data_IF_676359383298
#
_entry.id   IF_676359383298
#
_cell.length_a   1.000
_cell.length_b   1.000
_cell.length_c   1.000
_cell.angle_alpha   90.00
_cell.angle_beta   90.00
_cell.angle_gamma   90.00
#
_symmetry.space_group_name_H-M   'P 1'
#
loop_
_entity.id
_entity.type
_entity.pdbx_description
1 polymer ?
#
# COMPACT_ATOMS: atom_id res chain seq x y z
N UNK A 1 -4.23 25.93 -1.29
CA UNK A 1 -2.75 26.32 -1.46
C UNK A 1 -1.73 25.42 -1.82
N UNK A 2 -0.54 25.18 -2.44
CA UNK A 2 0.34 24.14 -2.78
C UNK A 2 1.52 23.82 -1.39
N UNK A 3 1.68 23.09 -0.67
CA UNK A 3 2.33 22.58 0.52
C UNK A 3 3.20 21.95 -0.12
N UNK A 4 4.79 22.25 0.56
CA UNK A 4 5.66 21.44 0.68
C UNK A 4 5.59 19.79 0.48
N UNK A 5 6.73 19.13 -0.17
CA UNK A 5 7.15 17.46 0.58
C UNK A 5 7.12 17.70 1.96
N UNK A 6 7.68 18.26 2.88
CA UNK A 6 7.67 18.38 3.92
C UNK A 6 6.46 18.36 4.85
N UNK A 7 5.67 19.45 4.30
CA UNK A 7 4.52 20.01 4.92
C UNK A 7 3.49 19.04 4.72
N UNK A 8 3.10 18.40 3.69
CA UNK A 8 2.96 17.41 3.49
C UNK A 8 3.03 15.64 4.39
N UNK A 9 4.49 15.57 4.65
CA UNK A 9 4.66 14.32 5.48
C UNK A 9 4.11 14.72 7.08
N UNK A 10 4.61 16.20 7.57
CA UNK A 10 4.18 16.46 8.58
C UNK A 10 2.63 17.28 8.77
N UNK A 11 1.76 16.96 8.23
CA UNK A 11 0.61 17.64 8.41
C UNK A 11 -0.11 17.21 9.79
N UNK A 12 0.12 15.49 9.97
CA UNK A 12 -0.23 15.26 11.36
C UNK A 12 0.73 15.34 12.40
N UNK A 13 1.65 16.02 12.40
CA UNK A 13 2.91 16.48 13.44
C UNK A 13 3.56 17.86 12.96
N UNK A 14 2.67 18.93 12.95
CA UNK A 14 3.84 19.70 12.41
C UNK A 14 4.65 20.77 12.63
N UNK A 15 5.28 20.10 14.02
CA UNK A 15 6.41 20.65 14.87
C UNK A 15 7.13 19.11 14.18
N UNK A 16 7.19 18.39 14.10
CA UNK A 16 8.33 17.24 13.57
C UNK A 16 9.68 17.86 13.20
N UNK A 17 10.78 17.69 13.20
CA UNK A 17 12.09 17.97 12.57
C UNK A 17 11.98 17.55 11.12
N UNK A 18 12.63 18.05 10.91
CA UNK A 18 13.35 17.90 9.02
C UNK A 18 13.91 16.01 9.34
N UNK A 19 14.51 15.92 10.33
CA UNK A 19 15.12 14.94 10.32
C UNK A 19 14.14 13.62 10.94
N UNK A 20 13.21 14.01 11.77
CA UNK A 20 11.96 12.73 11.39
C UNK A 20 11.22 13.12 10.64
N UNK A 21 11.00 13.97 9.67
CA UNK A 21 10.27 13.93 8.41
C UNK A 21 10.92 12.62 7.59
N UNK A 22 12.42 12.91 7.61
CA UNK A 22 13.24 12.28 6.67
C UNK A 22 12.99 10.42 7.36
N UNK A 23 13.38 10.66 8.07
CA UNK A 23 13.32 9.09 8.87
C UNK A 23 12.28 8.07 8.72
N UNK A 24 10.94 9.43 8.73
CA UNK A 24 9.65 8.22 8.45
C UNK A 24 9.70 8.25 6.91
N UNK A 25 10.08 9.09 5.96
CA UNK A 25 10.37 9.13 4.36
C UNK A 25 11.29 8.14 3.77
N UNK A 26 12.26 7.78 4.92
CA UNK A 26 13.08 6.74 4.61
C UNK A 26 12.19 5.09 4.91
N UNK A 27 12.02 5.35 6.29
CA UNK A 27 11.22 3.65 6.21
C UNK A 27 9.75 3.89 5.26
N UNK A 28 9.28 4.83 4.70
CA UNK A 28 8.60 4.66 3.79
C UNK A 28 8.78 4.05 2.54
N UNK A 29 10.35 4.21 2.01
CA UNK A 29 10.78 4.22 0.85
C UNK A 29 10.43 5.17 -0.06
N UNK A 30 10.27 6.74 0.70
CA UNK A 30 9.87 7.91 -0.28
C UNK A 30 11.20 8.50 -0.33
N UNK A 31 12.25 8.61 0.71
CA UNK A 31 13.54 9.46 0.74
C UNK A 31 13.95 9.49 -0.43
N UNK A 32 13.92 7.99 -1.63
CA UNK A 32 14.60 8.06 -2.78
C UNK A 32 14.19 8.88 -3.69
N UNK A 33 13.02 9.21 -4.03
CA UNK A 33 12.55 10.13 -5.33
C UNK A 33 12.14 11.40 -4.64
N UNK A 34 12.02 11.21 -3.57
CA UNK A 34 12.15 12.92 -2.85
C UNK A 34 13.45 13.46 -3.21
N UNK A 35 14.08 13.08 -2.93
CA UNK A 35 16.19 13.81 -3.15
C UNK A 35 15.86 14.05 -4.89
N UNK A 36 15.14 13.04 -5.66
CA UNK A 36 15.57 13.49 -6.44
C UNK A 36 14.80 14.53 -7.15
N UNK A 37 13.55 15.12 -6.49
CA UNK A 37 12.62 16.53 -7.02
C UNK A 37 13.54 17.36 -6.95
N UNK A 38 13.68 18.66 -7.46
CA UNK A 38 14.41 19.85 -7.88
C UNK A 38 14.55 20.08 -6.63
N UNK A 39 13.92 20.72 -5.31
CA UNK A 39 13.60 20.95 -4.34
C UNK A 39 13.97 20.11 -3.18
N UNK A 40 13.69 19.05 -3.53
CA UNK A 40 13.65 17.80 -2.48
C UNK A 40 12.35 18.00 -1.62
N UNK A 41 12.59 17.82 -0.03
CA UNK A 41 11.48 18.34 0.60
C UNK A 41 10.84 19.54 0.74
N UNK A 42 11.73 20.50 0.19
CA UNK A 42 11.10 21.84 -0.26
C UNK A 42 9.94 21.94 -1.44
N UNK A 43 9.98 20.74 -2.00
CA UNK A 43 9.32 21.14 -3.40
C UNK A 43 8.16 20.84 -3.36
N UNK A 44 7.30 22.07 -3.63
CA UNK A 44 5.96 22.11 -3.88
C UNK A 44 4.92 21.02 -4.31
N UNK A 45 3.80 20.55 -3.72
CA UNK A 45 3.47 19.40 -4.50
C UNK A 45 2.14 20.25 -4.92
N UNK A 46 1.47 20.41 -6.60
CA UNK A 46 0.33 20.75 -7.03
C UNK A 46 -0.47 20.18 -6.67
N UNK A 47 -2.09 20.61 -6.95
CA UNK A 47 -2.75 20.43 -6.34
C UNK A 47 -3.31 19.09 -6.03
N UNK A 48 -3.66 18.41 -5.37
CA UNK A 48 -3.73 16.78 -5.00
C UNK A 48 -2.38 15.74 -5.53
N UNK A 49 -1.71 16.52 -5.73
CA UNK A 49 -0.08 15.56 -5.49
C UNK A 49 -0.53 15.26 -7.39
N UNK A 50 -0.83 16.01 -8.40
CA UNK A 50 -0.99 15.08 -9.39
C UNK A 50 0.69 15.34 -10.30
N UNK A 51 1.69 15.69 -9.76
CA UNK A 51 3.23 15.65 -9.88
C UNK A 51 3.86 14.12 -9.47
N UNK A 52 3.00 13.98 -8.63
CA UNK A 52 3.80 12.52 -8.34
C UNK A 52 2.82 10.95 -9.03
N UNK A 53 3.56 9.88 -9.18
CA UNK A 53 3.19 8.69 -9.33
C UNK A 53 2.06 8.63 -8.29
N UNK A 54 0.75 7.38 -8.75
CA UNK A 54 -0.06 7.09 -7.24
C UNK A 54 1.42 6.27 -6.35
N UNK A 55 2.14 5.43 -6.74
CA UNK A 55 3.04 5.21 -5.63
C UNK A 55 4.41 6.06 -4.65
N UNK A 56 4.49 7.30 -5.82
CA UNK A 56 5.02 8.34 -4.81
C UNK A 56 4.17 8.54 -3.98
N UNK A 57 2.31 8.66 -4.32
CA UNK A 57 1.93 9.28 -3.30
C UNK A 57 1.14 8.32 -2.27
N UNK A 58 1.34 7.08 -2.05
CA UNK A 58 1.14 6.10 -1.72
C UNK A 58 2.41 5.79 -0.59
N UNK A 59 3.38 6.07 -0.86
CA UNK A 59 4.52 6.14 0.04
C UNK A 59 4.63 7.55 0.79
N UNK A 60 4.34 8.86 0.49
CA UNK A 60 3.79 9.53 1.03
C UNK A 60 2.62 9.67 1.91
N UNK A 61 1.97 9.07 1.76
CA UNK A 61 0.65 8.89 2.53
C UNK A 61 1.17 7.75 3.88
N UNK A 62 2.26 6.83 3.53
CA UNK A 62 2.44 5.71 4.36
C UNK A 62 3.56 6.28 5.29
N UNK A 63 4.73 7.18 4.82
CA UNK A 63 5.07 8.81 5.95
C UNK A 63 4.62 9.22 6.65
N UNK A 64 3.63 9.53 5.91
CA UNK A 64 2.65 10.59 7.07
C UNK A 64 1.99 9.71 8.34
N UNK A 65 1.83 8.71 7.88
CA UNK A 65 1.39 7.97 8.78
C UNK A 65 2.46 7.05 10.32
N UNK A 66 3.61 7.18 9.70
CA UNK A 66 4.71 6.52 10.41
C UNK A 66 5.15 7.85 11.12
N UNK A 67 5.37 8.80 10.95
CA UNK A 67 5.84 9.95 11.07
C UNK A 67 4.57 10.59 12.40
N UNK A 68 3.48 10.34 12.67
CA UNK A 68 2.31 10.16 13.40
C UNK A 68 2.73 9.42 14.64
N UNK A 69 2.97 8.19 14.10
CA UNK A 69 2.98 6.93 14.94
C UNK A 69 1.77 6.19 15.18
N UNK A 70 1.15 5.86 13.84
CA UNK A 70 -0.51 6.04 13.99
C UNK A 70 -0.85 4.17 14.61
N UNK A 71 -1.38 4.13 14.99
CA UNK A 71 -1.85 2.80 15.97
C UNK A 71 -2.10 1.44 14.93
N UNK A 72 -3.42 2.11 14.15
CA UNK A 72 -3.79 1.56 13.22
C UNK A 72 -3.73 1.74 11.30
N UNK A 73 -3.44 0.98 10.70
CA UNK A 73 -2.95 1.50 8.84
C UNK A 73 -4.31 0.60 8.30
N UNK A 74 -5.23 1.33 7.53
CA UNK A 74 -6.30 0.98 6.81
C UNK A 74 -5.81 1.52 5.12
N UNK A 75 -5.85 0.40 4.18
CA UNK A 75 -4.97 0.73 2.95
C UNK A 75 -6.28 -0.13 1.83
N UNK A 76 -6.88 0.77 1.21
CA UNK A 76 -7.77 0.37 0.31
C UNK A 76 -7.63 0.53 -1.04
N UNK A 77 -6.89 -0.99 -1.52
CA UNK A 77 -5.97 -0.98 -3.14
C UNK A 77 -5.07 -0.86 -2.88
N UNK A 78 -4.15 -0.59 -1.53
CA UNK A 78 -2.91 0.30 -2.04
C UNK A 78 -2.39 0.06 -2.99
N UNK A 79 -2.11 -0.70 -3.82
CA UNK A 79 -0.80 -1.08 -4.79
C UNK A 79 -1.85 -1.17 -5.94
N UNK A 80 -2.56 -0.90 -6.40
CA UNK A 80 -3.31 -1.35 -7.70
C UNK A 80 -2.83 0.05 -8.66
N UNK A 81 -2.27 0.88 -8.62
CA UNK A 81 -1.60 2.12 -9.19
C UNK A 81 -0.22 1.91 -9.77
N UNK A 82 0.21 0.26 -9.02
CA UNK A 82 2.24 0.40 -9.34
C UNK A 82 2.19 -0.39 -10.14
N UNK A 83 3.38 -0.78 -10.66
CA UNK A 83 4.30 -1.28 -11.67
C UNK A 83 4.79 -2.76 -10.41
N UNK A 84 5.08 -3.80 -10.87
CA UNK A 84 5.36 -4.57 -9.83
C UNK A 84 6.42 -4.81 -9.06
N UNK A 85 7.45 -3.93 -9.37
CA UNK A 85 8.53 -3.26 -8.50
C UNK A 85 8.05 -2.35 -7.57
N UNK A 86 7.78 -1.40 -7.96
CA UNK A 86 7.07 -0.55 -7.18
C UNK A 86 6.15 -0.91 -5.77
N UNK A 87 5.45 -2.09 -6.31
CA UNK A 87 4.44 -3.05 -5.52
C UNK A 87 5.31 -3.45 -4.10
N UNK A 88 5.97 -4.29 -4.76
CA UNK A 88 6.80 -4.94 -3.82
C UNK A 88 7.61 -4.28 -2.82
N UNK A 89 8.36 -3.00 -3.06
CA UNK A 89 9.26 -2.48 -2.23
C UNK A 89 7.76 -1.80 -1.20
N UNK A 90 6.76 -1.52 -1.77
CA UNK A 90 5.40 -0.42 -1.00
C UNK A 90 5.18 -1.47 0.22
N UNK A 91 4.54 -2.61 -0.38
CA UNK A 91 4.28 -3.62 0.47
C UNK A 91 5.18 -4.17 1.38
N UNK A 92 6.57 -4.27 1.31
CA UNK A 92 6.95 -4.62 2.27
C UNK A 92 7.33 -3.49 3.34
N UNK A 93 7.10 -2.56 2.72
CA UNK A 93 7.22 -1.29 4.04
C UNK A 93 5.97 -1.11 4.76
N UNK A 94 4.87 -1.40 4.32
CA UNK A 94 3.52 -1.52 4.89
C UNK A 94 3.89 -2.56 5.77
N UNK A 95 4.77 -3.44 5.45
CA UNK A 95 4.67 -4.76 6.56
C UNK A 95 5.55 -4.52 7.80
N UNK A 96 6.63 -3.77 7.63
CA UNK A 96 7.44 -3.34 8.37
C UNK A 96 6.60 -1.98 9.31
N UNK A 97 5.75 -1.52 8.79
CA UNK A 97 4.88 -0.79 9.38
C UNK A 97 4.39 -0.98 11.09
N UNK A 98 4.97 -0.84 12.19
CA UNK A 98 4.46 -1.40 13.36
C UNK A 98 2.76 -0.68 14.02
N UNK A 99 1.88 -1.86 14.31
CA UNK A 99 0.58 -1.73 14.46
C UNK A 99 -0.27 -2.18 13.70
N UNK A 100 -1.33 -2.36 13.77
CA UNK A 100 -2.52 -2.98 13.27
C UNK A 100 -2.84 -2.44 11.91
N UNK A 101 -2.80 -3.80 10.88
CA UNK A 101 -2.98 -3.33 9.58
C UNK A 101 -4.08 -4.00 9.02
N UNK A 102 -4.94 -2.93 8.28
CA UNK A 102 -6.57 -3.75 7.52
C UNK A 102 -5.82 -3.41 6.03
N UNK A 103 -5.87 -4.66 5.31
CA UNK A 103 -5.43 -4.47 3.86
C UNK A 103 -6.86 -5.35 2.98
N UNK A 104 -7.77 -4.04 2.29
CA UNK A 104 -8.34 -4.28 1.56
C UNK A 104 -7.75 -4.41 0.10
N UNK A 105 -7.75 -5.88 -0.43
CA UNK A 105 -7.32 -5.90 -1.83
C UNK A 105 -7.93 -7.28 -2.56
N UNK A 106 -8.07 -6.94 -3.56
CA UNK A 106 -8.57 -8.11 -4.92
C UNK A 106 -7.34 -8.57 -4.97
N UNK A 107 -5.95 -8.68 -4.74
CA UNK A 107 -4.15 -9.12 -5.27
C UNK A 107 -3.84 -10.34 -4.41
N UNK A 108 -4.56 -11.57 -4.28
CA UNK A 108 -4.45 -12.53 -3.59
C UNK A 108 -2.74 -12.60 -2.73
N UNK A 109 -2.19 -12.51 -3.74
CA UNK A 109 -0.52 -13.20 -3.47
C UNK A 109 -0.09 -12.11 -2.20
N UNK A 110 -0.83 -11.31 -1.96
CA UNK A 110 -0.18 -10.33 -0.80
C UNK A 110 -0.94 -11.06 0.46
N UNK A 111 -1.93 -11.87 0.47
CA UNK A 111 -2.52 -11.96 1.68
C UNK A 111 -1.97 -13.62 1.99
N UNK A 112 -0.35 -14.34 1.40
CA UNK A 112 -0.34 -15.47 2.45
C UNK A 112 0.68 -14.73 3.28
N UNK A 113 1.42 -13.59 3.63
CA UNK A 113 1.88 -12.86 5.05
C UNK A 113 0.76 -12.34 5.89
N UNK A 114 -0.35 -12.57 5.61
CA UNK A 114 -1.03 -11.12 6.93
C UNK A 114 -1.85 -12.70 7.71
N UNK A 115 -1.93 -11.85 8.99
CA UNK A 115 -2.46 -13.12 9.70
C UNK A 115 -3.43 -13.76 9.82
N UNK A 116 -4.20 -13.05 9.38
CA UNK A 116 -5.69 -13.78 9.84
C UNK A 116 -6.70 -12.71 8.10
N UNK A 117 -7.90 -13.43 7.36
CA UNK A 117 -8.70 -13.04 5.91
C UNK A 117 -9.74 -13.19 6.74
N UNK A 118 -10.54 -12.03 5.73
CA UNK A 118 -11.84 -12.07 6.23
C UNK A 118 -12.51 -11.74 4.98
N UNK A 119 -12.77 -12.90 4.15
CA UNK A 119 -13.32 -12.99 2.85
C UNK A 119 -15.17 -12.10 2.82
N UNK A 120 -15.56 -11.31 2.20
CA UNK A 120 -16.72 -10.39 2.21
C UNK A 120 -17.36 -11.06 0.79
N UNK A 121 -18.45 -11.31 0.80
CA UNK A 121 -19.71 -11.43 -0.44
C UNK A 121 -20.73 -10.75 -0.03
N UNK A 122 -21.58 -10.28 -0.44
CA UNK A 122 -22.37 -9.05 -0.41
C UNK A 122 -23.20 -8.48 0.92
N UNK A 123 -21.56 -7.88 1.15
CA UNK A 123 -21.64 -7.29 2.43
C UNK A 123 -21.39 -8.17 3.68
N UNK A 124 -21.81 -9.14 3.68
CA UNK A 124 -20.96 -10.34 5.11
C UNK A 124 -20.15 -11.03 5.02
N UNK A 125 -19.74 -11.20 6.27
CA UNK A 125 -17.85 -12.02 5.99
C UNK A 125 -18.82 -13.53 6.02
N UNK A 126 -18.03 -13.86 4.72
CA UNK A 126 -18.64 -15.42 4.58
C UNK A 126 -17.13 -16.57 4.88
N UNK A 127 -16.26 -15.91 5.22
CA UNK A 127 -15.42 -16.85 5.74
C UNK A 127 -14.20 -16.40 6.51
N UNK A 128 -13.58 -16.41 7.35
CA UNK A 128 -12.67 -16.19 8.18
C UNK A 128 -11.61 -17.11 8.69
N UNK A 129 -10.26 -16.58 8.62
CA UNK A 129 -9.17 -17.52 8.98
C UNK A 129 -7.94 -17.24 8.44
N UNK A 130 -6.72 -18.26 8.54
CA UNK A 130 -5.98 -18.05 8.09
C UNK A 130 -5.59 -18.33 6.62
N UNK A 131 -4.53 -17.62 5.95
CA UNK A 131 -4.01 -18.68 4.60
C UNK A 131 -4.46 -19.85 4.11
N UNK A 132 -3.39 -21.01 5.25
CA UNK A 132 -3.44 -22.10 5.33
C UNK A 132 -4.91 -22.73 5.60
N UNK A 133 -5.60 -22.25 6.38
CA UNK A 133 -6.63 -22.73 6.68
C UNK A 133 -8.44 -22.85 5.76
N UNK A 134 -8.01 -21.50 4.91
CA UNK A 134 -8.90 -20.98 3.97
C UNK A 134 -8.46 -21.92 2.93
N UNK A 135 -7.16 -22.16 2.51
CA UNK A 135 -7.60 -23.30 1.17
C UNK A 135 -7.48 -24.55 1.45
N UNK A 136 -6.95 -24.78 2.91
CA UNK A 136 -7.47 -26.53 3.49
C UNK A 136 -8.88 -26.17 2.99
N UNK A 137 -9.77 -25.50 3.54
CA UNK A 137 -11.16 -25.59 3.40
C UNK A 137 -12.18 -25.75 1.84
N UNK A 138 -10.94 -25.36 0.82
CA UNK A 138 -11.70 -25.20 -0.77
C UNK A 138 -12.86 -24.75 -1.01
N UNK A 139 -12.81 -23.28 0.03
CA UNK A 139 -13.92 -22.62 0.17
C UNK A 139 -14.35 -21.55 -0.97
N UNK A 140 -14.90 -20.42 -1.20
CA UNK A 140 -15.11 -19.33 -1.87
C UNK A 140 -13.46 -18.72 -1.66
N UNK A 141 -12.57 -18.19 -0.82
CA UNK A 141 -11.39 -18.30 -0.37
C UNK A 141 -10.38 -18.73 -1.48
N UNK A 142 -10.20 -20.26 -0.98
CA UNK A 142 -9.16 -21.31 -2.63
C UNK A 142 -9.86 -21.05 -3.86
N UNK A 143 -11.19 -20.65 -3.96
CA UNK A 143 -11.67 -20.69 -5.23
C UNK A 143 -11.23 -19.23 -6.02
N UNK A 144 -11.19 -18.64 -5.37
CA UNK A 144 -10.56 -17.35 -5.69
C UNK A 144 -9.22 -17.53 -6.06
N UNK A 145 -8.71 -17.72 -5.42
CA UNK A 145 -7.15 -18.15 -5.22
C UNK A 145 -6.29 -18.64 -6.22
N UNK A 146 -7.06 -19.98 -6.48
CA UNK A 146 -6.70 -20.76 -7.55
C UNK A 146 -6.98 -20.05 -9.47
N UNK A 147 -7.92 -19.23 -9.01
CA UNK A 147 -8.48 -18.59 -10.54
C UNK A 147 -6.95 -17.43 -10.51
N UNK A 148 -7.00 -16.67 -9.73
CA UNK A 148 -6.00 -15.82 -10.02
C UNK A 148 -4.33 -16.40 -9.76
N UNK A 149 -4.07 -17.67 -9.55
CA UNK A 149 -2.94 -18.24 -9.88
C UNK A 149 -2.56 -18.43 -11.56
N UNK A 150 -4.23 -19.03 -11.60
CA UNK A 150 -3.59 -19.56 -12.85
C UNK A 150 -4.38 -18.75 -14.07
N UNK A 151 -4.38 -16.86 -13.81
CA UNK A 151 -4.70 -16.23 -14.38
C UNK A 151 -2.96 -15.39 -14.64
N UNK A 152 -2.66 -15.20 -13.85
CA UNK A 152 -0.98 -15.00 -13.39
C UNK A 152 0.02 -16.23 -14.35
N UNK A 153 0.20 -17.72 -14.37
CA UNK A 153 0.54 -18.23 -15.04
C UNK A 153 0.35 -18.38 -16.81
N UNK A 154 -0.98 -18.05 -17.05
CA UNK A 154 -1.05 -17.38 -18.62
C UNK A 154 -1.16 -16.52 -18.73
N UNK A 155 -0.01 -15.31 -18.71
CA UNK A 155 0.54 -14.06 -18.62
C UNK A 155 1.65 -13.55 -19.45
N UNK A 156 2.05 -14.87 -19.75
CA UNK A 156 3.20 -14.60 -20.66
C UNK A 156 2.47 -14.94 -22.46
N UNK A 157 1.12 -14.79 -22.38
CA UNK A 157 0.16 -14.12 -23.66
C UNK A 157 -0.95 -13.83 -23.25
N UNK A 158 -1.28 -13.02 -23.21
CA UNK A 158 -2.67 -12.22 -22.64
C UNK A 158 -3.60 -11.62 -23.20
N UNK A 159 -4.67 -11.46 -23.84
CA UNK A 159 -5.54 -10.42 -24.75
C UNK A 159 -6.53 -10.34 -23.45
N UNK A 160 -6.80 -8.87 -23.29
CA UNK A 160 -8.03 -8.27 -22.92
C UNK A 160 -9.37 -8.84 -22.24
N UNK A 161 -10.14 -8.57 -21.49
CA UNK A 161 -11.28 -8.19 -20.64
C UNK A 161 -11.99 -9.21 -19.99
N UNK A 162 -13.71 -8.96 -19.58
CA UNK A 162 -14.37 -7.41 -19.56
C UNK A 162 -14.93 -7.98 -18.14
N UNK A 163 -15.55 -6.80 -17.43
CA UNK A 163 -16.80 -6.26 -16.76
C UNK A 163 -16.79 -7.18 -15.19
#
# INVERSE_FOLDING_TARGET
>A
MPVSVAENISYGRPNASLQEIREAAIRAGADEFICELPEGYQTLLAEQGINLSGGQRQRMSLARAILRGAPLLVLDEATAALDTESESTVYNNILQFEGTKVIITHRLHLLEKVDRIAVLDKGRVVEDGTHTDLLARQGYYASLYQYAHRAQTEHHIGAVEVC
#
